data_IF_871095914715
#
_entry.id   IF_871095914715
#
_cell.length_a   1.000
_cell.length_b   1.000
_cell.length_c   1.000
_cell.angle_alpha   90.00
_cell.angle_beta   90.00
_cell.angle_gamma   90.00
#
_symmetry.space_group_name_H-M   'P 1'
#
loop_
_entity.id
_entity.type
_entity.pdbx_description
1 polymer ?
#
# COMPACT_ATOMS: atom_id res chain seq x y z
N UNK A 1 -10.08 -24.24 -28.63
CA UNK A 1 -9.03 -23.93 -27.85
C UNK A 1 -9.27 -23.14 -27.01
N UNK A 2 -9.17 -23.12 -25.00
CA UNK A 2 -9.22 -22.14 -23.69
C UNK A 2 -7.86 -20.88 -24.20
N UNK A 3 -8.07 -20.37 -24.97
CA UNK A 3 -7.30 -18.98 -24.80
C UNK A 3 -7.92 -17.58 -23.82
N UNK A 4 -6.66 -17.25 -23.11
CA UNK A 4 -7.08 -15.85 -22.21
C UNK A 4 -6.74 -14.87 -23.07
N UNK A 5 -7.96 -13.89 -23.20
CA UNK A 5 -7.37 -12.29 -23.67
C UNK A 5 -6.99 -11.39 -22.78
N UNK A 6 -6.35 -10.60 -23.14
CA UNK A 6 -6.00 -9.33 -22.22
C UNK A 6 -7.01 -8.55 -22.43
N UNK A 7 -7.83 -7.99 -20.88
CA UNK A 7 -8.63 -7.31 -21.07
C UNK A 7 -8.47 -5.64 -21.03
N UNK A 8 -7.67 -5.55 -20.07
CA UNK A 8 -6.71 -4.28 -19.92
C UNK A 8 -5.66 -4.30 -18.80
N UNK A 9 -5.10 -3.10 -19.17
CA UNK A 9 -3.62 -3.35 -18.45
C UNK A 9 -3.51 -2.27 -17.04
N UNK A 10 -3.47 -2.31 -15.77
CA UNK A 10 -3.74 -1.38 -14.88
C UNK A 10 -2.16 -1.44 -14.40
N UNK A 11 -2.00 0.05 -13.70
CA UNK A 11 -0.88 0.15 -13.08
C UNK A 11 -0.85 0.17 -11.12
N UNK A 12 -0.07 -1.15 -10.77
CA UNK A 12 -0.04 -1.27 -9.09
C UNK A 12 1.31 -1.28 -8.69
N UNK A 13 1.34 -0.47 -7.85
CA UNK A 13 2.86 -0.35 -7.34
C UNK A 13 3.96 0.69 -8.63
N UNK A 14 3.44 0.93 -9.57
CA UNK A 14 5.06 1.72 -10.34
C UNK A 14 4.45 0.29 -11.34
N UNK A 15 3.94 -0.61 -11.28
CA UNK A 15 4.20 -1.93 -12.23
C UNK A 15 2.82 -2.49 -13.49
N UNK A 16 3.00 -2.67 -14.46
CA UNK A 16 1.85 -2.23 -15.27
C UNK A 16 1.27 -4.08 -15.39
N UNK A 17 0.10 -4.45 -14.50
CA UNK A 17 -0.20 -5.79 -14.50
C UNK A 17 -1.25 -5.43 -15.24
N UNK A 18 -1.36 -7.05 -16.02
CA UNK A 18 -2.40 -7.66 -17.45
C UNK A 18 -3.48 -8.52 -16.59
N UNK A 19 -4.74 -7.59 -17.25
CA UNK A 19 -5.80 -8.57 -16.55
C UNK A 19 -6.57 -9.03 -17.11
N UNK A 20 -6.16 -10.29 -17.27
CA UNK A 20 -6.99 -11.42 -18.37
C UNK A 20 -7.78 -12.02 -18.02
N UNK A 21 -9.00 -12.14 -19.09
CA UNK A 21 -10.30 -12.88 -18.89
C UNK A 21 -10.81 -14.47 -19.59
N UNK A 22 -11.30 -15.34 -19.01
CA UNK A 22 -11.10 -16.56 -19.46
C UNK A 22 -12.36 -17.05 -18.77
N UNK A 23 -13.35 -17.48 -19.36
CA UNK A 23 -14.10 -18.00 -18.73
C UNK A 23 -15.22 -17.00 -18.31
N UNK A 24 -15.62 -16.10 -18.51
CA UNK A 24 -16.19 -14.73 -17.93
C UNK A 24 -15.89 -14.86 -16.28
N UNK A 25 -14.29 -15.61 -16.44
CA UNK A 25 -13.59 -14.64 -15.13
C UNK A 25 -12.59 -13.60 -15.24
N UNK A 26 -11.92 -13.10 -14.65
CA UNK A 26 -10.98 -12.39 -14.37
C UNK A 26 -9.55 -13.09 -13.89
N UNK A 27 -8.73 -12.90 -14.33
CA UNK A 27 -7.37 -13.72 -14.15
C UNK A 27 -6.09 -12.46 -14.08
N UNK A 28 -4.94 -13.01 -12.64
CA UNK A 28 -3.70 -12.45 -12.90
C UNK A 28 -2.58 -13.15 -13.96
N UNK A 29 -1.77 -13.29 -14.58
CA UNK A 29 -0.33 -13.85 -14.96
C UNK A 29 0.62 -14.03 -13.35
N UNK A 30 0.97 -15.45 -13.51
CA UNK A 30 2.20 -15.77 -12.77
C UNK A 30 3.40 -14.48 -13.08
N UNK A 31 4.09 -14.16 -14.07
CA UNK A 31 4.63 -13.19 -14.24
C UNK A 31 4.38 -11.62 -13.89
N UNK A 32 2.97 -11.17 -14.11
CA UNK A 32 3.39 -10.03 -13.85
C UNK A 32 2.89 -9.89 -12.29
N UNK A 33 2.01 -10.92 -11.36
CA UNK A 33 2.40 -11.03 -9.90
C UNK A 33 4.02 -11.18 -9.54
N UNK A 34 4.53 -11.87 -10.09
CA UNK A 34 6.39 -11.93 -9.52
C UNK A 34 7.03 -10.77 -9.85
N UNK A 35 6.72 -9.90 -10.98
CA UNK A 35 6.95 -8.33 -10.66
C UNK A 35 6.43 -7.56 -9.91
N UNK A 36 5.12 -8.00 -9.37
CA UNK A 36 4.59 -6.98 -8.15
C UNK A 36 5.39 -7.70 -6.87
N UNK A 37 5.31 -8.61 -6.70
CA UNK A 37 5.93 -9.48 -5.60
C UNK A 37 7.67 -8.93 -5.83
N UNK A 38 8.28 -8.53 -6.78
CA UNK A 38 9.61 -7.94 -6.53
C UNK A 38 10.67 -9.49 -6.15
N UNK A 39 10.29 -10.68 -7.44
CA UNK A 39 10.69 -11.67 -7.26
C UNK A 39 11.85 -11.50 -8.31
N UNK A 40 12.96 -11.97 -7.56
CA UNK A 40 14.03 -12.48 -8.54
C UNK A 40 14.01 -13.03 -9.89
N UNK A 41 13.08 -13.53 -9.80
CA UNK A 41 12.72 -15.30 -10.56
C UNK A 41 10.94 -14.83 -11.03
N UNK A 42 10.69 -15.07 -12.07
CA UNK A 42 10.00 -15.67 -12.51
C UNK A 42 8.79 -16.83 -11.59
N UNK A 43 9.59 -17.68 -11.75
CA UNK A 43 9.51 -19.56 -10.83
C UNK A 43 8.96 -19.82 -9.66
N UNK A 44 9.37 -18.04 -8.71
CA UNK A 44 9.21 -17.74 -7.43
C UNK A 44 7.94 -18.33 -7.03
N UNK A 45 6.66 -17.70 -8.07
CA UNK A 45 5.30 -17.79 -7.72
C UNK A 45 4.85 -19.13 -7.85
N UNK A 46 5.33 -19.83 -9.01
CA UNK A 46 5.45 -21.54 -9.31
C UNK A 46 6.03 -22.06 -8.23
N UNK A 47 7.03 -21.61 -7.85
CA UNK A 47 7.30 -22.24 -6.47
C UNK A 47 6.29 -22.38 -4.78
N UNK A 48 5.64 -21.33 -5.17
CA UNK A 48 5.27 -20.42 -3.86
C UNK A 48 3.78 -21.65 -4.11
N UNK A 49 2.92 -21.65 -5.49
CA UNK A 49 1.88 -22.36 -5.69
C UNK A 49 2.28 -23.77 -5.39
N UNK A 50 3.33 -24.45 -5.87
CA UNK A 50 3.70 -25.75 -5.40
C UNK A 50 3.38 -25.99 -4.47
N UNK A 51 4.23 -25.32 -3.74
CA UNK A 51 3.99 -25.36 -1.53
C UNK A 51 2.31 -25.20 -1.18
N UNK A 52 1.53 -24.29 -1.60
CA UNK A 52 0.14 -24.26 -1.19
C UNK A 52 -0.73 -25.48 -2.54
N UNK A 53 -0.32 -26.20 -3.16
CA UNK A 53 -1.15 -26.60 -4.44
C UNK A 53 -2.73 -27.18 -4.04
N UNK A 54 -2.08 -27.81 -2.76
CA UNK A 54 -3.94 -28.27 -2.28
C UNK A 54 -4.95 -26.74 -2.52
N UNK A 55 -4.71 -26.04 -1.90
CA UNK A 55 -5.41 -24.77 -1.62
C UNK A 55 -6.02 -23.92 -2.86
N UNK A 56 -4.93 -23.90 -3.81
CA UNK A 56 -4.87 -23.09 -5.14
C UNK A 56 -5.23 -23.72 -6.21
N UNK A 57 -5.72 -25.11 -6.20
CA UNK A 57 -5.22 -26.12 -7.79
C UNK A 57 -6.88 -25.68 -8.14
N UNK A 58 -7.69 -25.41 -7.31
CA UNK A 58 -9.34 -24.57 -7.83
C UNK A 58 -9.30 -23.37 -8.71
N UNK A 59 -7.92 -22.55 -7.67
CA UNK A 59 -8.22 -21.02 -8.20
C UNK A 59 -6.72 -20.68 -9.30
N UNK A 60 -6.80 -21.79 -9.69
CA UNK A 60 -5.81 -21.49 -10.84
C UNK A 60 -5.41 -22.14 -12.28
N UNK A 61 -5.48 -21.58 -13.55
CA UNK A 61 -5.24 -22.31 -15.08
C UNK A 61 -4.30 -22.20 -15.69
N UNK A 62 -4.31 -23.06 -16.10
CA UNK A 62 -2.98 -23.19 -16.61
C UNK A 62 -4.08 -23.22 -18.68
N UNK A 63 -3.29 -21.87 -19.28
CA UNK A 63 -3.98 -21.47 -20.34
C UNK A 63 -3.06 -20.91 -20.86
N UNK A 64 -3.15 -20.56 -22.53
CA UNK A 64 -2.24 -19.63 -23.46
C UNK A 64 -2.81 -18.00 -23.31
N UNK A 65 -2.20 -17.52 -23.41
CA UNK A 65 -2.61 -16.12 -23.55
C UNK A 65 -2.48 -15.60 -24.95
N UNK A 66 -3.90 -14.86 -25.58
CA UNK A 66 -3.43 -14.31 -26.60
C UNK A 66 -2.36 -13.39 -27.34
N UNK A 67 -1.55 -14.14 -28.19
CA UNK A 67 -0.38 -13.34 -28.37
C UNK A 67 1.08 -13.94 -28.03
N UNK A 68 0.72 -14.59 -27.11
CA UNK A 68 1.77 -15.47 -26.15
C UNK A 68 1.93 -16.67 -26.57
N UNK A 69 2.84 -17.50 -27.07
CA UNK A 69 2.68 -18.91 -27.71
C UNK A 69 3.05 -20.17 -26.37
N UNK A 70 3.65 -19.43 -25.34
CA UNK A 70 3.62 -20.35 -24.15
C UNK A 70 2.42 -20.55 -23.08
N UNK A 71 2.16 -21.63 -22.71
CA UNK A 71 1.16 -21.62 -21.56
C UNK A 71 1.49 -21.56 -19.83
N UNK A 72 1.00 -20.32 -19.60
CA UNK A 72 1.20 -19.39 -18.45
C UNK A 72 0.29 -20.15 -17.46
N UNK A 73 0.58 -19.86 -16.21
CA UNK A 73 -0.53 -19.92 -14.93
C UNK A 73 -1.00 -19.01 -14.44
N UNK A 74 -2.23 -18.79 -14.59
CA UNK A 74 -3.02 -17.55 -14.12
C UNK A 74 -3.57 -17.74 -12.80
N UNK A 75 -3.98 -17.21 -11.88
CA UNK A 75 -4.67 -16.93 -10.85
C UNK A 75 -6.05 -15.82 -10.89
N UNK A 76 -7.12 -16.37 -10.06
CA UNK A 76 -8.26 -15.61 -9.75
C UNK A 76 -8.26 -15.17 -8.54
N UNK A 77 -8.91 -13.83 -8.34
CA UNK A 77 -8.75 -12.84 -7.14
C UNK A 77 -8.71 -13.69 -6.00
N UNK A 78 -9.04 -14.82 -5.78
CA UNK A 78 -8.82 -15.78 -4.45
C UNK A 78 -7.04 -16.22 -4.00
N UNK A 79 -6.71 -16.63 -5.23
CA UNK A 79 -5.17 -16.57 -5.56
C UNK A 79 -4.26 -16.39 -5.42
N UNK A 80 -5.09 -14.67 -5.68
CA UNK A 80 -3.91 -13.58 -5.61
C UNK A 80 -3.90 -13.53 -4.34
N UNK A 81 -4.99 -13.14 -3.44
CA UNK A 81 -5.66 -12.60 -2.07
C UNK A 81 -4.59 -13.82 -1.40
N UNK A 82 -4.35 -15.00 -1.59
CA UNK A 82 -3.84 -15.61 -0.81
C UNK A 82 -2.20 -15.86 -0.61
N UNK A 83 -1.66 -15.13 -2.02
CA UNK A 83 -0.39 -14.62 -1.94
C UNK A 83 -0.05 -13.68 -1.44
N UNK A 84 -0.86 -12.41 -1.47
CA UNK A 84 -0.69 -11.15 -0.57
C UNK A 84 -0.59 -11.44 0.93
N UNK A 85 -1.45 -12.78 1.40
CA UNK A 85 -1.72 -12.77 2.97
C UNK A 85 -0.44 -13.50 3.37
N UNK A 86 0.18 -14.20 2.55
CA UNK A 86 1.79 -14.62 3.08
C UNK A 86 2.73 -14.20 2.91
N UNK A 87 2.81 -12.60 1.94
CA UNK A 87 3.70 -12.12 1.29
C UNK A 87 4.17 -10.78 1.93
N UNK A 88 4.85 -10.50 2.73
CA UNK A 88 5.55 -9.26 3.89
C UNK A 88 5.74 -7.99 2.80
N UNK A 89 6.04 -8.23 1.11
CA UNK A 89 6.38 -6.70 0.56
C UNK A 89 5.22 -5.93 0.23
N UNK A 90 5.96 -4.67 -0.17
CA UNK A 90 5.17 -3.70 -0.33
C UNK A 90 3.90 -3.64 -1.46
N UNK A 91 4.90 -4.62 -2.45
CA UNK A 91 3.44 -4.65 -3.46
C UNK A 91 3.01 -5.62 -3.08
N UNK A 92 2.50 -6.26 -2.01
CA UNK A 92 1.40 -7.46 -1.74
C UNK A 92 0.23 -6.49 -1.39
N UNK A 93 0.79 -5.46 -0.09
CA UNK A 93 -0.35 -4.44 0.07
C UNK A 93 -0.75 -3.76 -0.68
N UNK A 94 -0.16 -3.08 -1.78
CA UNK A 94 -0.71 -2.30 -2.92
C UNK A 94 -1.41 -2.85 -3.75
N UNK A 95 -1.05 -4.49 -4.21
CA UNK A 95 -2.06 -5.20 -4.68
C UNK A 95 -3.39 -5.70 -4.07
N UNK A 96 -3.06 -5.74 -2.63
CA UNK A 96 -4.53 -6.07 -2.07
C UNK A 96 -5.36 -4.92 -1.83
N UNK A 97 -5.23 -3.23 -1.76
CA UNK A 97 -5.72 -2.43 -2.07
C UNK A 97 -6.38 -2.49 -3.88
N UNK A 98 -5.73 -2.46 -4.32
CA UNK A 98 -5.82 -2.32 -5.84
C UNK A 98 -7.27 -3.96 -5.58
N UNK A 99 -7.48 -4.66 -5.52
CA UNK A 99 -8.13 -5.65 -5.89
C UNK A 99 -9.48 -5.50 -4.73
N UNK A 100 -8.85 -4.69 -3.49
CA UNK A 100 -10.10 -3.93 -2.91
C UNK A 100 -11.35 -2.74 -2.92
N UNK A 101 -10.10 -2.10 -4.21
CA UNK A 101 -10.79 -1.14 -5.18
C UNK A 101 -11.53 -1.50 -5.97
N UNK A 102 -11.63 -3.54 -6.16
CA UNK A 102 -12.42 -3.77 -7.59
C UNK A 102 -11.57 -3.88 -8.55
N UNK A 103 -9.83 -4.03 -8.65
CA UNK A 103 -9.33 -4.10 -9.37
C UNK A 103 -9.28 -4.77 -10.74
N UNK A 104 -9.51 -6.25 -10.40
CA UNK A 104 -9.82 -7.46 -11.59
C UNK A 104 -11.19 -7.24 -11.87
N UNK A 105 -11.88 -5.85 -11.66
CA UNK A 105 -13.33 -6.59 -12.41
C UNK A 105 -13.51 -4.94 -12.80
N UNK A 106 -13.02 -3.98 -13.32
CA UNK A 106 -12.57 -2.42 -14.13
C UNK A 106 -12.94 -3.05 -15.39
N UNK A 107 -13.84 -3.59 -16.18
CA UNK A 107 -14.16 -4.39 -17.31
C UNK A 107 -14.89 -2.40 -18.50
N UNK A 108 -15.11 -1.54 -17.50
CA UNK A 108 -15.80 -0.80 -18.24
C UNK A 108 -14.57 0.64 -18.91
N UNK A 109 -14.60 0.57 -20.11
CA UNK A 109 -13.69 1.51 -21.00
C UNK A 109 -14.46 3.01 -20.26
N UNK A 110 -13.80 4.19 -20.52
CA UNK A 110 -14.07 5.50 -19.81
C UNK A 110 -15.05 6.32 -20.07
N UNK A 111 -16.05 6.47 -18.81
CA UNK A 111 -16.27 7.69 -18.93
C UNK A 111 -15.67 8.48 -18.55
N UNK A 112 -15.64 9.86 -19.06
CA UNK A 112 -15.28 11.02 -18.36
C UNK A 112 -16.32 11.45 -17.44
N UNK A 113 -15.79 12.11 -16.22
CA UNK A 113 -16.69 12.33 -15.01
C UNK A 113 -17.43 11.49 -14.16
N UNK A 114 -17.22 11.18 -13.14
CA UNK A 114 -17.28 12.28 -12.19
C UNK A 114 -16.39 12.15 -10.92
N UNK A 115 -15.09 12.88 -11.30
CA UNK A 115 -14.14 13.11 -9.51
C UNK A 115 -15.60 13.55 -8.64
N UNK A 116 -16.04 13.02 -7.41
CA UNK A 116 -16.72 13.39 -6.48
C UNK A 116 -17.36 12.68 -5.95
N UNK A 117 -16.73 12.06 -5.24
CA UNK A 117 -16.69 11.72 -3.47
C UNK A 117 -15.45 10.84 -3.36
N UNK A 118 -14.70 12.10 -2.85
CA UNK A 118 -14.50 12.50 -1.61
C UNK A 118 -13.70 14.00 -1.80
N UNK A 119 -14.30 15.18 -1.83
CA UNK A 119 -13.22 16.28 -1.62
C UNK A 119 -12.77 16.54 -0.12
N UNK A 120 -11.10 15.67 -0.24
CA UNK A 120 -10.51 16.36 0.37
C UNK A 120 -9.89 17.36 -0.38
N UNK A 121 -9.83 18.55 0.29
CA UNK A 121 -9.68 19.86 -0.11
C UNK A 121 -8.25 19.70 -0.40
N UNK A 122 -7.85 20.20 -1.88
CA UNK A 122 -7.07 19.82 -2.70
C UNK A 122 -6.61 21.62 -1.84
N UNK A 123 -5.66 21.72 -1.25
CA UNK A 123 -4.71 22.81 -1.19
C UNK A 123 -3.79 22.93 -1.82
N UNK A 124 -3.42 23.53 -3.06
CA UNK A 124 -2.14 23.15 -4.12
C UNK A 124 -1.23 23.01 -2.90
N UNK A 125 -0.14 22.17 -3.35
CA UNK A 125 1.16 21.88 -3.19
C UNK A 125 2.10 21.64 -4.14
N UNK A 126 3.59 21.94 -4.45
CA UNK A 126 3.96 22.23 -5.37
C UNK A 126 5.18 20.64 -5.40
N UNK A 127 5.87 20.12 -6.26
CA UNK A 127 5.90 19.23 -7.04
C UNK A 127 6.15 17.76 -5.96
N UNK A 128 6.95 16.82 -6.57
CA UNK A 128 6.60 15.92 -4.99
C UNK A 128 8.03 16.17 -4.65
N UNK A 129 8.00 16.38 -3.05
CA UNK A 129 9.38 16.43 -1.91
C UNK A 129 10.10 15.41 -1.95
N UNK A 130 11.22 15.28 -1.42
CA UNK A 130 12.04 13.76 -1.62
C UNK A 130 11.62 13.01 -0.59
N UNK A 131 11.94 11.68 -0.67
CA UNK A 131 11.05 10.74 -0.04
C UNK A 131 11.35 11.00 1.28
N UNK A 132 11.74 11.78 2.31
CA UNK A 132 12.17 12.12 3.40
C UNK A 132 10.99 12.73 3.59
N UNK A 133 11.24 13.99 3.10
CA UNK A 133 9.55 14.59 2.73
C UNK A 133 8.26 14.51 2.46
N UNK A 134 8.01 13.45 2.11
CA UNK A 134 7.29 12.71 2.01
C UNK A 134 6.44 11.73 3.16
N UNK A 135 7.74 11.30 3.76
CA UNK A 135 7.70 10.21 4.79
C UNK A 135 7.22 11.14 5.99
N UNK A 136 7.54 12.51 6.20
CA UNK A 136 7.32 13.88 7.43
C UNK A 136 5.95 14.07 7.27
N UNK A 137 5.35 14.43 6.03
CA UNK A 137 4.15 14.50 5.93
C UNK A 137 3.30 13.67 6.14
N UNK A 138 3.40 12.33 5.56
CA UNK A 138 2.62 11.24 5.91
C UNK A 138 2.68 10.88 7.42
N UNK A 139 3.85 11.11 8.15
CA UNK A 139 4.04 10.94 9.82
C UNK A 139 2.81 12.16 10.76
N UNK A 140 2.70 13.41 10.02
CA UNK A 140 2.63 14.45 10.58
C UNK A 140 0.41 13.81 10.34
N UNK A 141 0.64 13.21 9.15
CA UNK A 141 -1.10 13.21 8.91
C UNK A 141 -1.73 12.11 9.72
N UNK A 142 -0.50 10.94 10.26
CA UNK A 142 -1.12 10.18 10.78
C UNK A 142 -1.72 10.56 12.38
N UNK A 143 -0.64 11.25 12.46
CA UNK A 143 -0.49 11.55 14.24
C UNK A 143 -2.22 12.55 14.44
N UNK A 144 -2.19 13.44 13.58
CA UNK A 144 -3.33 14.36 13.48
C UNK A 144 -4.71 13.25 13.02
N UNK A 145 -4.44 12.40 12.78
CA UNK A 145 -6.00 11.50 12.64
C UNK A 145 -5.62 10.64 13.79
N UNK A 146 -4.98 10.14 14.09
CA UNK A 146 -4.88 9.39 15.68
C UNK A 146 -5.52 10.54 16.30
N UNK A 147 -4.92 11.60 16.94
CA UNK A 147 -5.42 12.58 17.79
C UNK A 147 -6.82 13.11 17.43
N UNK A 148 -7.78 12.83 16.57
CA UNK A 148 -8.47 13.03 15.93
C UNK A 148 -9.92 11.96 16.83
N UNK A 149 -8.96 10.87 16.40
CA UNK A 149 -9.91 9.79 17.41
C UNK A 149 -9.95 9.49 18.71
N UNK A 150 -8.40 10.14 19.33
CA UNK A 150 -7.97 10.18 20.62
C UNK A 150 -8.87 10.55 21.70
N UNK A 151 -9.16 9.22 22.84
CA UNK A 151 -9.25 10.07 24.33
C UNK A 151 -8.23 11.06 25.06
N UNK A 152 -8.47 11.80 26.16
CA UNK A 152 -7.44 12.79 26.92
C UNK A 152 -7.00 11.67 27.23
N UNK A 153 -7.03 10.65 28.06
CA UNK A 153 -5.86 9.80 28.09
C UNK A 153 -4.88 9.51 26.99
N UNK A 154 -5.26 8.67 26.28
CA UNK A 154 -4.85 8.29 25.11
C UNK A 154 -3.92 9.71 24.37
N UNK A 155 -4.47 10.68 24.95
CA UNK A 155 -3.56 12.02 24.14
C UNK A 155 -2.54 12.21 25.38
N UNK A 156 -2.84 11.87 26.54
CA UNK A 156 -1.94 11.66 27.60
C UNK A 156 -0.64 11.29 27.77
N UNK A 157 -1.08 9.81 27.51
CA UNK A 157 -0.08 9.02 26.93
C UNK A 157 0.64 9.50 25.74
N UNK A 158 0.16 9.39 24.69
CA UNK A 158 0.93 9.83 23.52
C UNK A 158 1.69 10.93 23.42
N UNK A 159 1.68 12.20 24.41
CA UNK A 159 2.33 13.11 24.63
C UNK A 159 3.68 12.76 25.35
N UNK A 160 3.65 12.24 26.59
CA UNK A 160 4.20 11.13 26.98
C UNK A 160 5.35 10.51 26.03
N UNK A 161 4.73 9.82 25.27
CA UNK A 161 5.93 8.87 24.17
C UNK A 161 6.38 9.93 23.68
N UNK A 162 5.52 10.98 22.64
CA UNK A 162 6.59 12.22 21.84
C UNK A 162 7.48 13.17 22.77
N UNK A 163 7.08 13.22 24.04
CA UNK A 163 8.40 14.21 24.41
C UNK A 163 9.25 13.08 25.13
N UNK A 164 9.12 11.77 25.54
CA UNK A 164 10.15 10.75 25.31
C UNK A 164 11.35 10.61 23.98
N UNK A 165 10.74 10.55 23.20
CA UNK A 165 11.40 10.52 21.92
C UNK A 165 12.30 11.59 21.34
N UNK A 166 11.70 13.14 22.01
CA UNK A 166 12.05 14.31 22.22
C UNK A 166 13.87 14.21 22.78
N UNK A 167 13.36 13.95 24.13
CA UNK A 167 14.43 13.92 24.83
C UNK A 167 15.82 12.79 24.58
N UNK A 168 15.21 11.31 23.95
CA UNK A 168 16.16 10.26 23.40
C UNK A 168 16.83 11.09 22.68
N UNK A 169 16.07 12.10 21.24
CA UNK A 169 16.77 11.99 20.19
C UNK A 169 17.96 13.62 20.59
N UNK A 170 17.52 13.94 21.77
CA UNK A 170 18.48 15.26 22.21
C UNK A 170 19.81 14.89 22.73
N UNK A 171 19.41 13.29 23.30
CA UNK A 171 20.46 13.05 24.53
C UNK A 171 21.80 11.65 23.01
N UNK A 172 21.29 11.84 22.32
CA UNK A 172 21.64 11.11 20.85
C UNK A 172 22.55 12.06 20.37
N UNK A 173 21.83 12.86 20.29
CA UNK A 173 22.35 13.91 19.29
C UNK A 173 22.27 15.21 19.92
N UNK A 174 22.79 16.47 19.64
CA UNK A 174 23.13 17.73 20.65
C UNK A 174 22.63 18.67 19.59
N UNK A 175 21.24 18.95 19.49
CA UNK A 175 20.47 19.75 18.76
C UNK A 175 20.05 20.79 19.22
N UNK A 176 20.42 22.18 19.58
CA UNK A 176 20.11 23.26 19.94
C UNK A 176 18.92 23.76 19.58
N UNK A 177 18.82 23.65 18.50
CA UNK A 177 17.61 24.13 17.56
C UNK A 177 16.05 23.81 18.38
N UNK A 178 16.10 22.07 18.02
CA UNK A 178 15.23 21.53 18.72
C UNK A 178 14.92 21.37 20.16
N UNK A 179 15.92 21.78 21.38
CA UNK A 179 15.97 21.86 22.08
C UNK A 179 15.62 23.57 22.70
N UNK A 180 15.72 24.21 21.79
CA UNK A 180 15.30 25.57 21.58
C UNK A 180 13.42 25.55 21.67
N UNK A 181 13.21 24.68 20.46
CA UNK A 181 12.09 24.62 19.85
C UNK A 181 11.18 23.45 21.08
N UNK A 182 11.54 22.76 21.53
CA UNK A 182 10.83 21.73 22.83
C UNK A 182 10.64 23.35 24.12
N UNK A 183 11.67 24.21 24.33
CA UNK A 183 11.25 25.17 25.30
C UNK A 183 10.04 26.08 24.92
N UNK A 184 10.20 26.46 23.44
CA UNK A 184 8.88 27.32 23.26
C UNK A 184 7.77 26.68 23.35
N UNK A 185 7.30 25.55 22.85
CA UNK A 185 6.67 24.44 23.33
C UNK A 185 5.90 24.47 24.78
N UNK A 186 6.94 24.27 25.64
CA UNK A 186 6.47 24.11 26.96
C UNK A 186 5.91 25.80 27.60
N UNK A 187 6.69 26.50 27.51
CA UNK A 187 5.98 28.12 27.65
C UNK A 187 5.06 28.45 26.89
N UNK A 188 4.67 27.94 25.65
CA UNK A 188 3.30 28.34 25.41
C UNK A 188 1.81 27.22 25.47
N UNK A 189 1.98 26.16 25.81
CA UNK A 189 1.16 25.55 26.43
C UNK A 189 1.42 25.16 28.09
N UNK A 190 2.46 25.04 28.98
CA UNK A 190 2.22 25.12 30.36
C UNK A 190 2.23 23.79 30.70
N UNK A 191 2.41 22.66 29.76
CA UNK A 191 2.01 21.41 30.04
C UNK A 191 2.84 20.51 30.76
N UNK A 192 3.94 21.33 31.30
CA UNK A 192 4.87 20.64 32.02
C UNK A 192 5.17 21.91 33.63
N UNK A 193 5.14 21.69 34.81
CA UNK A 193 5.38 22.98 35.22
C UNK A 193 4.20 24.12 35.74
N UNK A 194 3.04 24.04 36.41
CA UNK A 194 2.12 25.39 36.38
C UNK A 194 1.99 25.28 38.23
N UNK A 195 2.96 25.13 38.92
CA UNK A 195 2.68 24.82 40.14
C UNK A 195 3.44 26.58 40.08
N UNK A 196 2.94 27.77 40.91
CA UNK A 196 3.03 29.03 41.42
C UNK A 196 2.47 28.92 42.38
#
# INVERSE_FOLDING_TARGET
MNIAQTLFTSEVYGLPIRVLTHSNKHWLSAEDLSKVFEYRLTNSITKAFCRHRAALETHSIKTKIDGEGWKVRLFDEFGVRYFCEYSKRPGAVHLVRWLDAGGMQMATAPAPVAANVLAFKSLSSPPPPNQTERRKAYCCELLKTLLGHSTDLEVMDLTHVIEAEVSDLLNRRHCPSLNNARYELYRRFWLKGGDV
#
